data_IF_218260441552
#
_entry.id   IF_218260441552
#
_cell.length_a   1.000
_cell.length_b   1.000
_cell.length_c   1.000
_cell.angle_alpha   90.00
_cell.angle_beta   90.00
_cell.angle_gamma   90.00
#
_symmetry.space_group_name_H-M   'P 1'
#
loop_
_entity.id
_entity.type
_entity.pdbx_description
1 polymer ?
#
# COMPACT_ATOMS: atom_id res chain seq x y z
N UNK A 1 -10.55 27.26 -27.35
CA UNK A 1 -11.48 27.41 -27.13
C UNK A 1 -11.29 28.98 -26.28
N UNK A 2 -12.54 30.16 -26.17
CA UNK A 2 -12.38 31.31 -25.31
C UNK A 2 -12.25 31.02 -23.80
N UNK A 3 -12.41 31.43 -22.38
CA UNK A 3 -13.14 31.69 -21.59
C UNK A 3 -14.39 31.34 -21.32
N UNK A 4 -15.29 32.03 -21.98
CA UNK A 4 -16.57 32.10 -21.95
C UNK A 4 -17.47 30.49 -22.28
N UNK A 5 -15.99 29.41 -22.86
CA UNK A 5 -16.91 28.38 -23.54
C UNK A 5 -16.57 27.43 -22.78
N UNK A 6 -15.62 27.43 -21.44
CA UNK A 6 -15.33 26.57 -21.03
C UNK A 6 -16.15 26.69 -19.50
N UNK A 7 -17.26 27.04 -18.96
CA UNK A 7 -18.15 26.74 -17.99
C UNK A 7 -18.86 25.41 -18.23
N UNK A 8 -19.05 24.77 -17.18
CA UNK A 8 -20.08 23.71 -16.52
C UNK A 8 -21.34 24.05 -17.60
N UNK A 9 -22.08 25.10 -17.30
CA UNK A 9 -23.03 25.97 -18.30
C UNK A 9 -23.38 25.39 -19.34
N UNK A 10 -21.54 25.67 -20.46
CA UNK A 10 -21.52 25.56 -21.22
C UNK A 10 -21.35 24.05 -21.96
N UNK A 11 -20.58 23.66 -21.45
CA UNK A 11 -20.45 22.19 -21.86
C UNK A 11 -22.04 21.33 -21.46
N UNK A 12 -22.81 21.66 -20.19
CA UNK A 12 -24.33 21.36 -20.11
C UNK A 12 -25.26 21.40 -21.23
N UNK A 13 -24.96 22.59 -21.94
CA UNK A 13 -25.47 23.18 -22.71
C UNK A 13 -25.52 22.55 -24.08
N UNK A 14 -24.32 22.22 -24.34
CA UNK A 14 -23.98 21.65 -25.54
C UNK A 14 -23.95 19.79 -25.45
N UNK A 15 -24.32 19.27 -23.93
CA UNK A 15 -24.77 18.15 -24.35
C UNK A 15 -26.22 18.02 -23.97
N UNK A 16 -27.01 18.93 -24.25
CA UNK A 16 -28.40 19.20 -24.16
C UNK A 16 -28.87 18.63 -22.89
N UNK A 17 -28.36 18.98 -21.62
CA UNK A 17 -28.43 18.85 -20.36
C UNK A 17 -28.65 20.00 -19.09
N UNK A 18 -29.69 20.21 -17.99
CA UNK A 18 -29.24 21.12 -17.46
C UNK A 18 -28.06 21.21 -16.88
N UNK A 19 -27.99 22.44 -16.42
CA UNK A 19 -26.40 22.92 -15.36
C UNK A 19 -26.33 21.95 -14.28
N UNK A 20 -27.75 21.40 -13.23
CA UNK A 20 -27.74 20.30 -12.13
C UNK A 20 -27.05 19.00 -12.46
N UNK A 21 -28.17 18.76 -13.89
CA UNK A 21 -27.51 17.15 -14.44
C UNK A 21 -26.36 17.09 -14.86
N UNK A 22 -25.47 18.22 -15.37
CA UNK A 22 -24.40 17.99 -15.48
C UNK A 22 -23.01 18.05 -14.40
N UNK A 23 -24.05 18.68 -13.44
CA UNK A 23 -22.99 18.82 -12.23
C UNK A 23 -22.74 17.25 -11.59
N UNK A 24 -24.36 16.55 -11.43
CA UNK A 24 -24.14 15.24 -10.81
C UNK A 24 -23.18 14.38 -11.54
N UNK A 25 -23.32 14.33 -13.07
CA UNK A 25 -22.62 13.69 -13.33
C UNK A 25 -21.36 13.26 -13.79
N UNK A 26 -20.96 15.16 -13.41
CA UNK A 26 -19.20 15.03 -13.60
C UNK A 26 -19.14 14.97 -12.48
N UNK A 27 -19.79 14.91 -11.13
CA UNK A 27 -19.68 14.37 -9.93
C UNK A 27 -19.62 12.79 -9.36
N UNK A 28 -20.27 11.78 -10.71
CA UNK A 28 -20.52 10.48 -10.30
C UNK A 28 -19.55 10.16 -10.97
N UNK A 29 -19.22 10.60 -12.50
CA UNK A 29 -18.65 9.42 -13.36
C UNK A 29 -17.16 10.02 -13.11
N UNK A 30 -16.85 11.24 -12.97
CA UNK A 30 -15.13 10.97 -12.63
C UNK A 30 -14.80 12.07 -11.52
N UNK A 31 -15.76 12.42 -10.50
CA UNK A 31 -15.39 12.83 -9.17
C UNK A 31 -15.04 14.76 -9.20
N UNK A 32 -15.44 15.02 -10.33
CA UNK A 32 -14.80 16.46 -10.77
C UNK A 32 -16.10 17.47 -9.99
N UNK A 33 -16.00 18.41 -8.74
CA UNK A 33 -16.77 18.76 -8.11
C UNK A 33 -16.68 20.25 -8.39
N UNK A 34 -17.89 21.20 -8.84
CA UNK A 34 -17.77 22.44 -9.58
C UNK A 34 -18.74 23.20 -8.06
N UNK A 35 -18.44 24.38 -7.95
CA UNK A 35 -19.29 25.29 -6.84
C UNK A 35 -20.52 25.61 -7.35
N UNK A 36 -20.45 25.79 -9.00
CA UNK A 36 -21.60 26.93 -9.33
C UNK A 36 -21.57 26.61 -10.84
N UNK A 37 -22.25 26.06 -11.89
CA UNK A 37 -22.66 26.43 -13.52
C UNK A 37 -21.96 27.07 -14.12
N UNK A 38 -21.64 28.21 -13.38
CA UNK A 38 -19.89 29.45 -14.03
C UNK A 38 -18.68 29.03 -13.79
N UNK A 39 -18.83 27.90 -12.97
CA UNK A 39 -17.18 27.45 -12.78
C UNK A 39 -16.51 27.17 -13.82
N UNK A 40 -15.02 27.29 -14.32
CA UNK A 40 -14.40 27.43 -15.36
C UNK A 40 -13.98 26.09 -15.55
N UNK A 41 -14.07 24.74 -16.54
CA UNK A 41 -13.19 23.45 -16.59
C UNK A 41 -11.89 24.42 -16.95
N UNK A 42 -10.69 22.94 -15.93
CA UNK A 42 -9.57 23.67 -16.42
C UNK A 42 -9.03 23.12 -17.14
N UNK A 43 -7.84 23.42 -18.67
CA UNK A 43 -7.78 23.04 -19.50
C UNK A 43 -7.43 21.25 -19.52
N UNK A 44 -7.13 21.27 -18.95
CA UNK A 44 -6.31 19.78 -18.60
C UNK A 44 -7.62 18.96 -18.58
N UNK A 45 -9.07 18.94 -18.30
CA UNK A 45 -10.06 17.85 -17.34
C UNK A 45 -11.28 18.77 -18.54
N UNK A 46 -11.01 19.40 -19.96
CA UNK A 46 -11.95 19.36 -20.96
C UNK A 46 -12.36 17.74 -21.76
N UNK A 47 -11.28 17.42 -21.94
CA UNK A 47 -11.82 15.84 -22.53
C UNK A 47 -12.56 14.94 -21.81
N UNK A 48 -11.73 14.76 -20.79
CA UNK A 48 -12.74 14.14 -19.11
C UNK A 48 -14.17 14.39 -19.16
N UNK A 49 -14.61 15.98 -18.76
CA UNK A 49 -15.61 16.88 -18.97
C UNK A 49 -16.64 16.58 -20.30
N UNK A 50 -16.15 16.44 -21.38
CA UNK A 50 -16.56 15.68 -22.90
C UNK A 50 -17.19 14.52 -22.86
N UNK A 51 -16.05 14.08 -22.66
CA UNK A 51 -16.44 12.08 -22.91
C UNK A 51 -17.67 12.20 -21.35
N UNK A 52 -17.49 12.46 -20.27
CA UNK A 52 -18.51 11.99 -19.17
C UNK A 52 -19.65 12.40 -19.25
N UNK A 53 -20.18 14.15 -20.27
CA UNK A 53 -20.99 14.58 -20.87
C UNK A 53 -21.67 14.07 -21.98
N UNK A 54 -21.08 13.13 -22.90
CA UNK A 54 -21.43 12.32 -24.00
C UNK A 54 -20.93 13.46 -25.05
N UNK A 55 -20.45 14.13 -25.16
CA UNK A 55 -20.46 15.98 -26.15
C UNK A 55 -19.42 15.11 -26.92
N UNK A 56 -18.36 14.17 -26.89
CA UNK A 56 -17.40 13.08 -27.76
C UNK A 56 -17.58 12.61 -28.88
N UNK A 57 -17.64 12.19 -30.04
CA UNK A 57 -18.23 11.09 -30.90
C UNK A 57 -17.12 10.32 -31.31
N UNK A 58 -15.61 10.06 -30.75
CA UNK A 58 -15.02 9.21 -31.53
C UNK A 58 -14.95 8.22 -29.92
N UNK A 59 -15.42 6.94 -29.54
CA UNK A 59 -15.05 5.83 -29.38
C UNK A 59 -13.87 5.62 -29.09
N UNK A 60 -12.73 5.18 -28.46
CA UNK A 60 -11.40 4.96 -28.62
C UNK A 60 -11.62 3.52 -27.94
N UNK A 61 -10.60 2.42 -27.97
CA UNK A 61 -11.03 0.91 -27.31
C UNK A 61 -10.85 1.16 -25.84
N UNK A 62 -10.35 2.07 -24.72
CA UNK A 62 -10.39 2.18 -23.85
C UNK A 62 -11.79 2.46 -23.24
N UNK A 63 -12.94 3.21 -24.12
CA UNK A 63 -13.94 3.74 -24.01
C UNK A 63 -15.31 2.43 -23.47
N UNK A 64 -14.78 1.04 -23.70
CA UNK A 64 -15.70 -0.01 -23.74
C UNK A 64 -16.12 -0.48 -21.98
N UNK A 65 -15.32 0.06 -21.10
CA UNK A 65 -15.47 -0.54 -19.61
C UNK A 65 -16.46 0.51 -19.59
N UNK A 66 -17.52 1.40 -19.63
CA UNK A 66 -18.41 2.06 -18.76
C UNK A 66 -19.73 1.08 -19.78
N UNK A 67 -20.33 0.37 -18.28
CA UNK A 67 -22.43 0.09 -18.52
C UNK A 67 -22.25 -1.15 -19.35
N UNK A 68 -22.95 -1.77 -18.86
CA UNK A 68 -24.05 -2.30 -18.72
C UNK A 68 -24.24 -3.73 -17.85
N UNK A 69 -24.95 -3.97 -16.83
CA UNK A 69 -27.02 -3.67 -16.91
C UNK A 69 -27.00 -4.01 -15.29
N UNK A 70 -29.15 -4.48 -14.85
CA UNK A 70 -29.68 -3.14 -15.18
C UNK A 70 -29.97 -2.83 -13.27
N UNK A 71 -30.63 -1.91 -13.53
CA UNK A 71 -31.44 -1.53 -12.46
C UNK A 71 -32.62 -1.80 -12.79
N UNK A 72 -33.24 -2.46 -11.41
CA UNK A 72 -34.70 -3.00 -11.19
C UNK A 72 -35.29 -2.49 -10.02
N UNK A 73 -36.39 -2.26 -9.76
CA UNK A 73 -37.21 -1.61 -9.19
C UNK A 73 -37.81 -1.90 -7.70
N UNK A 74 -37.26 -0.98 -7.09
CA UNK A 74 -38.22 -1.69 -5.59
C UNK A 74 -39.52 -2.13 -5.47
N UNK A 75 -39.72 -2.76 -4.63
CA UNK A 75 -41.03 -3.13 -3.69
C UNK A 75 -40.67 -3.45 -2.42
N UNK A 76 -41.25 -3.18 -1.75
CA UNK A 76 -41.50 -3.22 -0.15
C UNK A 76 -42.82 -3.28 0.40
N UNK A 77 -43.10 -3.66 1.91
CA UNK A 77 -43.11 -5.05 2.24
C UNK A 77 -44.77 -5.42 2.29
N UNK A 78 -45.13 -6.88 3.40
CA UNK A 78 -45.48 -6.10 4.42
C UNK A 78 -45.80 -7.54 5.64
N UNK A 79 -45.15 -6.72 7.12
CA UNK A 79 -45.49 -7.27 8.29
C UNK A 79 -45.73 -8.37 8.98
N UNK A 80 -45.05 -9.04 9.36
CA UNK A 80 -45.33 -9.49 10.62
C UNK A 80 -44.32 -10.48 11.65
N UNK A 81 -43.75 -9.43 13.13
CA UNK A 81 -43.49 -10.36 13.96
C UNK A 81 -43.01 -11.33 14.47
N UNK A 82 -41.97 -10.95 15.73
CA UNK A 82 -41.61 -11.40 16.82
C UNK A 82 -40.16 -11.20 17.29
N UNK A 83 -39.98 -10.18 17.77
CA UNK A 83 -38.79 -10.10 18.67
C UNK A 83 -38.08 -11.01 19.25
N UNK A 84 -36.36 -10.72 19.86
CA UNK A 84 -35.81 -9.54 20.40
C UNK A 84 -34.73 -9.90 20.81
N UNK A 85 -33.57 -8.28 21.12
CA UNK A 85 -32.35 -8.56 21.53
C UNK A 85 -31.25 -7.42 21.02
N UNK A 86 -31.55 -6.43 21.44
CA UNK A 86 -30.73 -5.22 21.24
C UNK A 86 -29.36 -5.16 20.16
N UNK A 87 -29.45 -4.79 19.13
CA UNK A 87 -28.06 -4.23 18.50
C UNK A 87 -27.95 -2.94 18.21
N UNK A 88 -27.61 -1.73 19.03
CA UNK A 88 -27.31 -0.80 18.56
C UNK A 88 -26.23 -1.10 17.86
N UNK A 89 -26.51 -0.94 16.91
CA UNK A 89 -25.26 -0.62 15.63
C UNK A 89 -25.07 0.49 14.84
N UNK A 90 -24.49 1.75 15.35
CA UNK A 90 -24.33 2.83 14.50
C UNK A 90 -23.27 2.80 13.02
N UNK A 91 -23.89 2.46 11.51
CA UNK A 91 -23.67 2.54 10.40
C UNK A 91 -22.54 3.92 10.33
N UNK A 92 -21.97 4.70 11.29
CA UNK A 92 -21.84 6.23 11.15
C UNK A 92 -19.70 6.05 11.34
N UNK A 93 -19.17 4.67 11.52
CA UNK A 93 -17.97 5.07 11.66
C UNK A 93 -17.20 5.09 10.19
N UNK A 94 -17.45 5.22 9.20
CA UNK A 94 -16.93 5.09 7.47
C UNK A 94 -16.55 6.64 7.40
N UNK A 95 -17.41 7.59 7.91
CA UNK A 95 -16.62 9.00 7.12
C UNK A 95 -15.99 9.80 8.02
N UNK A 96 -15.76 9.46 9.58
CA UNK A 96 -14.40 10.26 10.04
C UNK A 96 -13.26 9.74 9.38
N UNK A 97 -12.81 8.71 9.11
CA UNK A 97 -11.33 8.18 8.72
C UNK A 97 -10.48 8.93 7.37
N UNK A 98 -11.91 9.64 6.75
CA UNK A 98 -11.50 10.50 5.43
C UNK A 98 -10.95 11.77 5.84
N UNK A 99 -10.90 12.19 6.93
CA UNK A 99 -10.64 13.46 7.02
C UNK A 99 -8.91 13.66 7.74
N UNK A 100 -8.30 12.33 7.62
CA UNK A 100 -7.04 12.55 7.88
C UNK A 100 -6.74 12.67 6.05
N UNK A 101 -6.26 13.95 5.83
CA UNK A 101 -6.14 14.43 4.21
C UNK A 101 -5.41 13.53 3.08
N UNK A 102 -6.05 12.77 2.65
CA UNK A 102 -5.64 12.12 1.75
C UNK A 102 -4.32 12.36 0.85
N UNK A 103 -3.26 11.84 1.35
CA UNK A 103 -1.82 12.00 1.04
C UNK A 103 -2.32 11.14 -0.25
N UNK A 104 -3.02 11.99 -1.50
CA UNK A 104 -2.93 11.35 -2.91
C UNK A 104 -1.59 10.92 -3.33
N UNK A 105 -0.85 9.94 -2.67
CA UNK A 105 -0.02 9.56 -3.76
C UNK A 105 -0.44 9.13 -5.27
N UNK A 106 0.38 10.05 -6.11
CA UNK A 106 0.62 10.38 -7.44
C UNK A 106 0.39 8.87 -8.29
N UNK A 107 -0.29 8.31 -8.13
CA UNK A 107 -1.00 7.04 -8.82
C UNK A 107 -0.57 6.03 -8.60
N UNK A 108 -1.22 4.35 -8.41
CA UNK A 108 -1.49 3.23 -8.73
C UNK A 108 -0.64 2.43 -8.05
N UNK A 109 0.40 2.03 -6.89
CA UNK A 109 0.68 1.25 -6.29
C UNK A 109 -0.08 0.09 -5.10
N UNK A 110 -0.40 -0.70 -5.86
CA UNK A 110 -1.00 -1.78 -4.38
C UNK A 110 0.09 -2.30 -3.65
N UNK A 111 -0.22 -2.18 -2.35
CA UNK A 111 0.41 -2.39 -1.44
C UNK A 111 1.19 -3.52 -1.63
N UNK A 112 2.50 -3.61 -0.84
CA UNK A 112 3.11 -5.90 -1.05
C UNK A 112 2.70 -5.59 0.53
N UNK A 113 2.20 -6.74 0.56
CA UNK A 113 1.57 -7.17 2.21
C UNK A 113 2.90 -8.68 2.31
N UNK A 114 2.88 -8.52 3.47
CA UNK A 114 3.14 -9.87 3.89
C UNK A 114 2.27 -10.98 4.19
N UNK A 115 2.17 -12.18 3.24
CA UNK A 115 1.24 -13.26 3.67
C UNK A 115 1.67 -13.67 5.20
N UNK A 116 1.18 -14.67 5.34
CA UNK A 116 0.98 -16.19 6.68
C UNK A 116 2.04 -16.29 6.75
N UNK A 117 2.58 -17.20 5.46
CA UNK A 117 3.73 -17.60 5.30
C UNK A 117 4.91 -16.77 5.56
N UNK A 118 5.50 -16.25 5.29
CA UNK A 118 6.37 -14.73 5.36
C UNK A 118 6.47 -14.69 6.77
N UNK A 119 5.44 -14.13 8.07
CA UNK A 119 5.45 -13.64 9.17
C UNK A 119 5.87 -15.28 9.92
N UNK A 120 5.11 -16.71 9.65
CA UNK A 120 6.17 -17.44 10.19
C UNK A 120 7.22 -17.91 10.20
N UNK A 121 7.94 -17.77 8.70
CA UNK A 121 8.88 -17.44 8.47
C UNK A 121 10.02 -16.97 9.43
N UNK A 122 9.67 -15.48 9.19
CA UNK A 122 10.64 -14.50 9.95
C UNK A 122 10.14 -14.57 11.66
N UNK A 123 9.16 -15.37 12.52
CA UNK A 123 8.70 -15.87 13.86
C UNK A 123 10.23 -17.09 14.16
N UNK A 124 10.13 -17.96 13.23
CA UNK A 124 11.20 -19.23 12.85
C UNK A 124 12.53 -18.66 12.77
N UNK A 125 12.81 -17.60 12.17
CA UNK A 125 14.01 -17.12 12.32
C UNK A 125 14.50 -16.31 12.91
N UNK A 126 13.62 -15.75 14.08
CA UNK A 126 13.87 -15.78 15.60
C UNK A 126 14.47 -16.74 16.44
N UNK A 127 12.99 -17.49 16.04
CA UNK A 127 13.62 -18.75 17.19
C UNK A 127 14.86 -19.22 16.81
N UNK A 128 15.24 -19.22 15.77
CA UNK A 128 17.32 -19.84 15.21
C UNK A 128 17.72 -18.72 15.72
N UNK A 129 17.64 -17.65 15.29
CA UNK A 129 19.18 -16.23 16.13
C UNK A 129 18.89 -16.35 17.51
N UNK A 130 17.92 -16.86 18.40
CA UNK A 130 17.99 -16.59 19.84
C UNK A 130 17.93 -17.91 20.33
N UNK A 131 17.57 -18.97 19.68
CA UNK A 131 17.82 -20.37 20.38
C UNK A 131 18.99 -20.66 21.49
N UNK A 132 20.50 -20.32 21.20
CA UNK A 132 21.14 -20.26 22.25
C UNK A 132 21.81 -19.23 23.40
N UNK A 133 20.15 -18.56 23.32
CA UNK A 133 20.40 -16.76 24.28
C UNK A 133 19.28 -17.36 25.50
N UNK A 134 19.41 -16.81 26.64
CA UNK A 134 18.63 -16.40 27.87
C UNK A 134 17.35 -16.17 27.30
N UNK A 135 17.34 -15.41 25.79
CA UNK A 135 15.77 -14.58 25.29
C UNK A 135 15.31 -15.76 24.37
N UNK A 136 15.67 -17.21 24.69
CA UNK A 136 14.98 -17.72 23.63
C UNK A 136 13.77 -18.07 23.11
N UNK A 137 13.05 -17.68 21.70
CA UNK A 137 11.29 -18.40 22.32
C UNK A 137 11.08 -19.74 22.52
N UNK A 138 10.24 -19.50 23.22
CA UNK A 138 10.06 -20.92 24.01
C UNK A 138 8.51 -21.02 24.68
N UNK A 139 7.22 -21.72 24.42
CA UNK A 139 7.05 -22.67 23.30
C UNK A 139 7.64 -22.13 21.54
N UNK A 140 8.30 -22.36 20.97
CA UNK A 140 8.30 -22.25 19.59
C UNK A 140 6.66 -22.03 18.84
N UNK A 141 6.51 -21.40 17.88
CA UNK A 141 5.23 -21.97 16.54
C UNK A 141 4.03 -21.26 16.83
N UNK A 142 3.21 -21.73 16.06
CA UNK A 142 2.27 -20.95 15.51
C UNK A 142 1.14 -21.56 16.53
N UNK A 143 0.56 -20.45 17.62
CA UNK A 143 -1.04 -20.74 18.63
C UNK A 143 -1.80 -20.80 17.92
N UNK A 144 -2.11 -20.27 16.79
CA UNK A 144 -3.49 -20.28 15.83
C UNK A 144 -3.32 -20.08 14.49
N UNK A 145 -3.46 -20.39 13.30
CA UNK A 145 -3.76 -20.40 12.04
C UNK A 145 -4.72 -18.89 11.94
N UNK A 146 -5.78 -19.42 12.34
CA UNK A 146 -6.99 -18.33 12.03
C UNK A 146 -6.99 -16.95 12.73
N UNK A 147 -6.18 -16.62 13.65
CA UNK A 147 -5.57 -15.33 14.24
C UNK A 147 -4.76 -14.79 13.22
N UNK A 148 -3.57 -15.80 12.95
CA UNK A 148 -2.82 -15.57 12.21
C UNK A 148 -3.12 -14.36 11.32
N UNK A 149 -3.83 -15.18 10.20
CA UNK A 149 -5.09 -15.09 8.87
C UNK A 149 -5.74 -13.29 9.48
N UNK A 150 -6.50 -13.62 10.10
CA UNK A 150 -6.93 -12.28 10.75
C UNK A 150 -6.02 -11.27 11.36
N UNK A 151 -5.16 -11.17 11.67
CA UNK A 151 -4.01 -10.36 11.90
C UNK A 151 -3.48 -9.88 10.53
N UNK A 152 -3.26 -10.90 9.72
CA UNK A 152 -2.51 -10.31 8.48
C UNK A 152 -3.68 -9.29 7.56
N UNK A 153 -4.91 -9.83 7.28
CA UNK A 153 -5.97 -9.63 6.99
C UNK A 153 -6.37 -8.09 6.85
N UNK A 154 -6.49 -7.66 8.64
CA UNK A 154 -6.58 -6.36 8.92
C UNK A 154 -5.97 -4.99 7.50
N UNK A 155 -4.39 -4.99 8.04
CA UNK A 155 -3.86 -4.01 7.10
C UNK A 155 -4.23 -3.68 5.69
N UNK A 156 -5.35 -4.80 4.77
CA UNK A 156 -5.78 -4.93 3.68
C UNK A 156 -7.40 -4.79 3.72
N UNK A 157 -7.99 -4.58 4.82
CA UNK A 157 -9.25 -4.34 5.05
C UNK A 157 -10.02 -3.50 4.35
N UNK A 158 -10.76 -3.32 3.45
CA UNK A 158 -11.59 -2.48 2.49
C UNK A 158 -13.44 -2.65 2.27
N UNK A 159 -14.10 -1.69 2.31
CA UNK A 159 -15.35 -1.74 2.44
C UNK A 159 -15.83 -1.26 1.11
N UNK A 160 -16.16 -1.80 -0.46
CA UNK A 160 -16.86 -1.73 -1.39
C UNK A 160 -14.93 -1.41 -2.13
N UNK A 161 -14.95 -0.09 -2.71
CA UNK A 161 -14.05 0.76 -3.37
C UNK A 161 -13.03 0.97 -2.20
N UNK A 162 -13.36 1.68 -0.76
CA UNK A 162 -12.48 2.32 -0.29
C UNK A 162 -11.82 0.97 0.72
N UNK A 163 -10.32 1.41 0.91
CA UNK A 163 -9.72 1.01 1.51
C UNK A 163 -9.50 1.63 3.35
N UNK A 164 -9.62 0.88 3.99
CA UNK A 164 -9.85 1.13 5.31
C UNK A 164 -8.59 1.78 5.75
N UNK A 165 -7.42 1.25 5.52
CA UNK A 165 -5.71 1.56 5.91
C UNK A 165 -5.14 1.95 4.45
N UNK A 166 -5.46 3.03 3.68
CA UNK A 166 -5.22 3.23 2.59
C UNK A 166 -3.40 3.35 2.24
N UNK A 167 -2.50 3.92 3.46
CA UNK A 167 -1.45 4.28 3.49
C UNK A 167 -0.33 3.35 4.02
N UNK A 168 1.04 2.87 3.81
CA UNK A 168 1.48 2.39 3.99
C UNK A 168 2.07 2.30 5.58
N UNK A 169 1.79 3.30 6.21
CA UNK A 169 1.88 3.32 7.40
C UNK A 169 0.93 3.14 8.51
N UNK A 170 -0.59 3.16 7.48
CA UNK A 170 -1.63 2.90 8.35
C UNK A 170 -1.59 1.13 8.31
N UNK A 171 -1.64 0.31 7.32
CA UNK A 171 -1.56 -0.42 6.74
C UNK A 171 -0.47 -1.45 7.84
N UNK A 172 0.54 -0.91 7.92
CA UNK A 172 1.94 -1.55 8.54
C UNK A 172 1.40 -1.39 10.10
N UNK A 173 0.28 -0.28 11.12
CA UNK A 173 0.20 0.12 11.74
C UNK A 173 -1.30 -1.09 12.57
N UNK A 174 -2.03 -1.30 11.45
CA UNK A 174 -3.09 -2.15 11.58
C UNK A 174 -2.69 -4.01 11.94
N UNK A 175 -1.51 -3.74 11.09
CA UNK A 175 -0.97 -5.05 10.93
C UNK A 175 0.25 -5.07 12.20
N UNK A 176 0.88 -4.47 12.80
CA UNK A 176 1.54 -4.53 13.75
C UNK A 176 0.50 -4.28 15.04
N UNK A 177 -0.32 -3.28 15.33
CA UNK A 177 -1.24 -3.82 16.49
C UNK A 177 -1.75 -5.24 16.83
N UNK A 178 -2.58 -6.16 15.47
CA UNK A 178 -2.92 -7.15 15.77
C UNK A 178 -1.98 -8.56 16.08
N UNK A 179 -1.05 -8.29 15.50
CA UNK A 179 0.42 -9.35 15.44
C UNK A 179 0.73 -9.36 16.92
N UNK A 180 0.62 -8.04 17.05
CA UNK A 180 1.13 -7.90 18.71
C UNK A 180 0.38 -8.27 19.69
N UNK A 181 -1.27 -8.17 19.71
CA UNK A 181 -2.43 -8.60 20.67
C UNK A 181 -3.12 -9.87 20.47
N UNK A 182 -3.16 -10.14 19.42
CA UNK A 182 -3.84 -11.74 19.07
C UNK A 182 -2.91 -12.81 19.24
N UNK A 183 -2.00 -12.76 20.28
CA UNK A 183 -1.12 -13.91 20.71
C UNK A 183 -1.01 -15.17 19.48
N UNK A 184 -0.72 -14.63 18.59
CA UNK A 184 -0.60 -15.54 17.08
C UNK A 184 0.40 -16.60 17.36
N UNK A 185 1.60 -16.40 18.04
CA UNK A 185 2.09 -17.55 18.34
C UNK A 185 2.23 -17.70 19.98
N UNK A 186 2.78 -18.94 20.28
CA UNK A 186 2.96 -19.21 21.77
C UNK A 186 3.60 -18.64 22.28
N UNK A 187 4.82 -18.06 22.04
CA UNK A 187 5.81 -17.33 22.19
C UNK A 187 6.30 -16.35 21.24
N UNK A 188 6.93 -15.22 21.36
CA UNK A 188 7.95 -14.27 19.92
C UNK A 188 6.86 -13.60 19.67
N UNK A 189 5.52 -13.17 20.71
CA UNK A 189 4.69 -12.13 19.32
C UNK A 189 5.05 -10.76 19.29
N UNK A 190 5.56 -10.42 20.58
CA UNK A 190 5.94 -8.56 19.93
C UNK A 190 7.19 -8.41 19.33
N UNK A 191 7.98 -9.28 19.34
CA UNK A 191 9.35 -9.17 18.65
C UNK A 191 8.88 -10.20 17.05
N UNK A 192 7.91 -11.13 16.77
CA UNK A 192 7.77 -11.39 14.94
C UNK A 192 7.17 -10.09 14.94
N UNK A 193 5.92 -9.55 15.50
CA UNK A 193 5.33 -7.97 15.71
C UNK A 193 6.57 -7.16 14.74
N UNK A 194 6.76 -6.91 15.27
CA UNK A 194 8.38 -5.78 14.94
C UNK A 194 8.63 -5.77 13.93
N UNK A 195 9.21 -7.13 13.84
CA UNK A 195 10.45 -7.32 12.59
C UNK A 195 9.54 -7.47 11.65
N UNK A 196 8.45 -8.09 11.46
CA UNK A 196 7.05 -8.15 10.30
C UNK A 196 6.60 -6.53 9.69
N UNK A 197 6.85 -6.03 10.80
CA UNK A 197 6.51 -4.79 10.72
C UNK A 197 7.50 -3.67 9.83
N UNK A 198 8.78 -4.04 10.33
CA UNK A 198 9.98 -3.52 9.77
C UNK A 198 9.98 -3.80 8.36
N UNK A 199 9.99 -5.03 7.60
CA UNK A 199 9.82 -6.06 6.69
C UNK A 199 8.98 -5.57 5.96
N UNK A 200 7.92 -4.95 6.34
CA UNK A 200 6.45 -4.78 5.61
C UNK A 200 6.78 -3.04 4.86
N UNK A 201 7.42 -2.24 5.97
CA UNK A 201 7.82 -1.26 5.79
C UNK A 201 8.72 -0.85 4.56
N UNK A 202 9.69 -1.79 4.86
CA UNK A 202 11.18 -1.98 3.98
C UNK A 202 10.25 -2.10 2.23
N UNK A 203 9.81 -3.37 2.40
CA UNK A 203 8.71 -3.77 1.16
C UNK A 203 8.35 -2.60 0.38
N UNK A 204 7.92 -1.56 0.96
CA UNK A 204 7.31 -0.59 0.85
C UNK A 204 7.62 0.60 0.40
N UNK A 205 9.27 0.76 0.85
CA UNK A 205 10.39 1.60 0.46
C UNK A 205 10.61 2.99 1.68
N UNK A 206 10.13 2.34 2.81
CA UNK A 206 10.30 3.04 4.32
C UNK A 206 10.91 2.35 4.88
N UNK A 207 11.72 2.88 5.68
CA UNK A 207 12.85 2.99 6.77
C UNK A 207 12.50 3.61 8.59
N UNK A 208 12.40 2.67 9.45
CA UNK A 208 12.44 3.86 10.29
C UNK A 208 13.42 4.03 10.79
N UNK A 209 13.66 5.31 11.46
CA UNK A 209 14.61 5.54 12.18
C UNK A 209 14.45 5.85 13.65
N UNK A 210 14.78 5.22 14.60
CA UNK A 210 14.36 5.15 16.00
C UNK A 210 15.49 4.73 17.21
N UNK A 211 15.83 5.28 18.25
CA UNK A 211 16.17 4.61 19.11
C UNK A 211 15.55 3.61 19.93
N UNK A 212 16.59 2.79 19.95
CA UNK A 212 15.80 0.79 20.92
C UNK A 212 15.27 0.79 21.72
N UNK A 213 15.58 1.86 22.90
CA UNK A 213 14.82 2.08 23.80
C UNK A 213 13.60 2.89 23.69
N UNK A 214 13.71 3.82 22.79
CA UNK A 214 11.80 4.25 22.43
C UNK A 214 11.25 3.53 21.85
N UNK A 215 11.77 2.44 21.01
CA UNK A 215 11.39 1.18 20.25
C UNK A 215 10.89 0.63 20.65
N UNK A 216 12.02 0.01 21.91
CA UNK A 216 11.22 -1.02 23.27
C UNK A 216 9.73 -0.24 23.23
N UNK A 217 10.04 0.81 24.45
CA UNK A 217 8.91 1.14 24.94
C UNK A 217 7.93 1.51 24.39
N UNK A 218 7.78 1.76 23.27
CA UNK A 218 6.76 2.16 22.07
C UNK A 218 6.24 0.38 21.92
N UNK A 219 6.84 -0.56 21.62
CA UNK A 219 6.18 -1.99 21.80
C UNK A 219 5.77 -2.07 22.55
N UNK A 220 5.73 -1.93 23.88
CA UNK A 220 5.60 -2.33 25.20
C UNK A 220 3.97 -1.58 25.69
N UNK A 221 4.38 -0.33 25.34
CA UNK A 221 3.05 0.74 25.38
C UNK A 221 1.80 -0.11 24.14
N UNK A 222 1.97 -0.69 23.34
CA UNK A 222 1.02 -1.01 22.30
C UNK A 222 0.04 -2.31 22.81
N UNK A 223 1.43 -3.47 23.64
CA UNK A 223 1.45 -4.38 24.30
C UNK A 223 0.22 -4.48 25.52
N UNK A 224 0.24 -3.23 26.14
CA UNK A 224 -0.25 -2.86 27.28
C UNK A 224 -1.38 -2.18 27.04
N UNK A 225 -1.95 -1.72 26.13
CA UNK A 225 -2.97 -0.71 25.67
C UNK A 225 -2.84 0.64 26.57
N UNK A 226 -1.75 0.83 26.66
CA UNK A 226 -1.49 2.22 26.87
C UNK A 226 -1.12 3.43 25.99
N UNK A 227 -1.69 3.23 24.54
CA UNK A 227 -1.48 4.34 24.07
C UNK A 227 -2.49 5.14 24.19
N UNK A 228 -2.87 6.81 23.44
CA UNK A 228 -3.75 7.76 24.03
C UNK A 228 -3.92 8.10 22.51
N UNK A 229 -5.03 8.69 22.36
CA UNK A 229 -5.61 9.27 20.93
C UNK A 229 -6.82 10.33 21.06
N UNK A 230 -6.88 11.33 20.49
CA UNK A 230 -7.60 12.65 20.87
C UNK A 230 -8.73 12.53 20.11
N UNK A 231 -9.46 11.58 20.00
CA UNK A 231 -10.56 11.04 18.65
C UNK A 231 -11.39 10.30 19.74
N UNK A 232 -12.82 10.48 19.01
CA UNK A 232 -13.97 9.74 19.42
C UNK A 232 -14.08 8.07 18.30
N UNK A 233 -13.15 7.55 18.34
CA UNK A 233 -12.69 5.97 17.72
C UNK A 233 -12.81 5.15 19.06
N UNK A 234 -12.79 4.36 18.52
CA UNK A 234 -12.79 2.54 19.12
C UNK A 234 -11.37 2.39 19.88
N UNK A 235 -11.22 1.56 20.68
CA UNK A 235 -9.79 1.46 21.14
C UNK A 235 -9.18 0.91 20.42
N UNK A 236 -9.55 0.02 19.74
CA UNK A 236 -8.23 -0.35 18.68
C UNK A 236 -8.39 0.11 17.37
N UNK A 237 -9.36 0.98 16.68
CA UNK A 237 -8.97 2.09 15.93
C UNK A 237 -8.25 3.14 16.26
N UNK A 238 -8.32 3.76 17.49
CA UNK A 238 -7.60 4.91 18.00
C UNK A 238 -6.57 4.57 17.70
N UNK A 239 -5.84 3.39 18.69
CA UNK A 239 -4.30 2.68 18.95
C UNK A 239 -4.02 3.07 17.64
N UNK A 240 -4.62 2.36 16.46
CA UNK A 240 -3.86 1.56 15.16
C UNK A 240 -3.47 3.07 14.27
N UNK A 241 -4.52 4.26 14.82
CA UNK A 241 -4.58 5.86 14.38
C UNK A 241 -2.99 6.23 14.78
N UNK A 242 -2.96 5.85 16.31
CA UNK A 242 -1.60 6.58 17.25
C UNK A 242 -0.47 5.59 16.42
N UNK A 243 0.18 4.62 16.25
CA UNK A 243 0.95 3.44 15.81
C UNK A 243 0.83 4.29 14.44
N UNK A 244 -0.08 4.90 13.61
CA UNK A 244 0.40 4.82 11.79
C UNK A 244 0.59 6.29 11.67
N UNK A 245 0.76 7.49 13.21
CA UNK A 245 1.30 8.61 13.23
C UNK A 245 3.10 8.23 14.16
N UNK A 246 2.82 7.73 14.85
CA UNK A 246 4.38 7.29 15.47
C UNK A 246 5.26 6.81 14.26
N UNK A 247 4.55 5.90 13.18
CA UNK A 247 5.39 4.97 11.96
C UNK A 247 5.91 6.24 11.18
N UNK A 248 4.62 7.04 10.48
CA UNK A 248 4.88 8.54 9.90
C UNK A 248 5.94 9.30 10.79
N UNK A 249 6.26 9.81 11.97
CA UNK A 249 7.13 10.45 12.35
C UNK A 249 8.32 9.74 12.50
N UNK A 250 8.54 8.57 12.32
CA UNK A 250 10.01 8.01 12.80
C UNK A 250 10.02 7.27 11.36
N UNK A 251 9.40 6.94 10.41
CA UNK A 251 9.85 7.00 9.34
C UNK A 251 10.41 7.70 8.02
N UNK A 252 11.23 7.47 7.09
CA UNK A 252 11.94 7.96 6.17
C UNK A 252 11.74 7.46 4.60
N UNK A 253 11.90 7.66 3.71
CA UNK A 253 11.85 6.85 2.44
C UNK A 253 13.56 6.72 2.01
N UNK A 254 13.32 5.36 1.83
CA UNK A 254 14.68 4.70 1.87
C UNK A 254 15.24 5.03 0.06
N UNK A 255 16.27 6.21 0.18
CA UNK A 255 17.04 6.32 -1.24
C UNK A 255 17.92 5.33 -0.77
N UNK A 256 17.69 3.90 -2.00
CA UNK A 256 18.75 3.05 -2.37
C UNK A 256 19.91 3.32 -3.36
N UNK A 257 21.08 3.97 -2.87
CA UNK A 257 21.95 4.41 -4.31
C UNK A 257 21.71 3.64 -5.54
N UNK A 258 22.18 3.71 -6.69
CA UNK A 258 22.44 2.95 -7.71
C UNK A 258 23.72 2.27 -7.37
N UNK A 259 24.07 1.01 -6.94
CA UNK A 259 25.17 0.29 -6.78
C UNK A 259 25.05 -0.97 -8.39
N UNK A 260 26.65 -0.69 -8.39
CA UNK A 260 26.79 -1.67 -9.32
C UNK A 260 26.13 -2.96 -8.63
N UNK A 261 25.45 -3.93 -9.70
CA UNK A 261 25.34 -5.10 -9.66
C UNK A 261 25.40 -6.51 -10.48
N UNK A 262 25.75 -7.33 -10.38
CA UNK A 262 26.29 -8.37 -11.07
C UNK A 262 24.84 -9.13 -12.22
N UNK A 263 25.52 -9.13 -13.32
CA UNK A 263 24.14 -8.81 -14.69
C UNK A 263 23.32 -10.27 -14.26
N UNK A 264 23.91 -11.52 -13.86
CA UNK A 264 23.05 -12.38 -13.08
C UNK A 264 21.59 -11.92 -11.87
N UNK A 265 22.17 -11.07 -11.11
CA UNK A 265 21.34 -10.82 -10.26
C UNK A 265 20.04 -9.83 -10.74
N UNK A 266 20.89 -8.54 -11.88
CA UNK A 266 19.96 -7.57 -12.81
C UNK A 266 18.74 -8.42 -12.93
N UNK A 267 19.05 -10.07 -13.77
CA UNK A 267 18.65 -10.61 -14.56
C UNK A 267 17.54 -11.28 -13.60
N UNK A 268 17.50 -11.53 -12.72
CA UNK A 268 16.64 -12.27 -11.96
C UNK A 268 15.55 -11.16 -10.86
N UNK A 269 16.30 -9.77 -10.74
CA UNK A 269 15.50 -8.83 -10.87
C UNK A 269 14.79 -8.50 -11.47
N UNK A 270 14.44 -8.03 -12.67
CA UNK A 270 13.50 -8.00 -13.76
C UNK A 270 12.97 -9.00 -14.51
N UNK A 271 13.30 -10.40 -13.99
CA UNK A 271 12.38 -10.96 -14.90
C UNK A 271 11.16 -11.37 -13.90
N UNK A 272 11.43 -10.93 -12.18
CA UNK A 272 10.78 -10.51 -10.97
C UNK A 272 9.24 -9.49 -11.78
N UNK A 273 10.23 -8.47 -12.29
CA UNK A 273 9.03 -7.30 -12.85
C UNK A 273 8.36 -7.27 -14.67
N UNK A 274 8.23 -8.72 -15.01
CA UNK A 274 7.96 -9.14 -16.15
C UNK A 274 8.66 -8.49 -17.29
N UNK A 275 9.80 -8.67 -16.70
CA UNK A 275 10.86 -8.30 -18.58
C UNK A 275 11.73 -9.33 -19.01
N UNK A 276 11.44 -9.32 -20.17
CA UNK A 276 12.15 -10.89 -20.76
C UNK A 276 13.73 -10.25 -21.57
N UNK A 277 14.67 -11.19 -21.87
CA UNK A 277 16.04 -11.14 -22.67
C UNK A 277 16.23 -11.60 -23.80
N UNK A 278 16.26 -10.99 -24.43
CA UNK A 278 17.17 -10.94 -25.99
C UNK A 278 18.07 -12.27 -25.77
N UNK A 279 18.54 -12.51 -26.55
CA UNK A 279 20.29 -13.57 -26.91
C UNK A 279 21.20 -12.19 -26.66
N UNK A 280 22.30 -12.39 -26.17
CA UNK A 280 23.50 -11.32 -26.84
C UNK A 280 23.61 -11.50 -28.07
N UNK A 281 23.92 -10.34 -28.61
CA UNK A 281 24.44 -10.18 -29.63
C UNK A 281 25.20 -8.77 -29.74
N UNK A 282 26.46 -9.49 -30.80
CA UNK A 282 27.71 -8.28 -30.56
C UNK A 282 28.21 -7.78 -29.38
N UNK A 283 28.09 -8.33 -28.63
CA UNK A 283 28.32 -7.29 -26.61
C UNK A 283 27.03 -6.73 -26.11
N UNK A 284 25.99 -7.05 -26.56
CA UNK A 284 24.95 -5.85 -25.89
C UNK A 284 23.96 -7.11 -26.08
N UNK A 285 22.47 -7.06 -25.36
CA UNK A 285 21.25 -7.14 -25.11
C UNK A 285 20.34 -6.48 -24.73
N UNK A 286 19.17 -6.71 -25.47
CA UNK A 286 17.80 -6.56 -25.19
C UNK A 286 16.91 -6.56 -24.13
N UNK A 287 16.67 -5.81 -23.55
CA UNK A 287 15.46 -6.09 -22.38
C UNK A 287 14.31 -5.28 -22.30
N UNK A 288 13.42 -6.47 -22.55
CA UNK A 288 11.68 -5.91 -22.47
C UNK A 288 11.01 -5.67 -21.41
N UNK A 289 9.79 -5.35 -21.71
CA UNK A 289 8.64 -5.02 -20.77
C UNK A 289 7.47 -4.43 -21.30
N UNK A 290 6.31 -5.08 -21.53
CA UNK A 290 5.19 -4.88 -21.97
C UNK A 290 6.00 -4.22 -23.63
N UNK A 291 5.43 -2.89 -24.23
CA UNK A 291 6.05 -2.48 -25.36
C UNK A 291 7.35 -1.50 -25.01
N UNK A 292 7.79 -1.78 -24.15
CA UNK A 292 9.04 -1.02 -23.91
C UNK A 292 10.38 -2.05 -23.95
N UNK A 293 11.45 -1.35 -24.19
CA UNK A 293 12.82 -1.77 -24.80
C UNK A 293 13.85 -1.34 -24.45
N UNK A 294 14.56 -2.09 -23.99
CA UNK A 294 15.91 -0.82 -23.63
C UNK A 294 17.35 -1.95 -24.19
N UNK A 295 18.28 -1.51 -24.94
CA UNK A 295 19.37 -2.12 -24.91
C UNK A 295 20.91 -1.53 -24.39
N UNK A 296 21.47 -2.52 -23.25
CA UNK A 296 22.42 -2.43 -22.58
C UNK A 296 23.85 -3.29 -23.18
N UNK A 297 25.38 -2.71 -22.78
CA UNK A 297 26.07 -3.60 -22.89
C UNK A 297 26.33 -5.03 -22.42
N UNK A 298 26.50 -6.15 -22.53
CA UNK A 298 26.56 -7.37 -21.97
C UNK A 298 27.89 -8.26 -21.85
N UNK A 299 28.72 -8.25 -20.81
CA UNK A 299 30.10 -8.38 -20.64
C UNK A 299 29.87 -9.93 -20.13
N UNK A 300 29.06 -10.75 -19.81
CA UNK A 300 28.43 -12.08 -19.46
C UNK A 300 27.92 -11.65 -17.88
N UNK A 301 27.28 -13.22 -17.38
CA UNK A 301 26.43 -12.97 -16.06
C UNK A 301 27.19 -12.51 -15.05
N UNK A 302 28.46 -12.27 -15.05
CA UNK A 302 29.11 -12.59 -13.74
C UNK A 302 29.68 -10.65 -13.76
N UNK A 303 29.72 -10.06 -14.57
CA UNK A 303 30.17 -8.57 -14.66
C UNK A 303 29.11 -7.89 -14.25
N UNK A 304 29.60 -6.83 -14.18
CA UNK A 304 28.93 -5.82 -12.89
C UNK A 304 28.02 -4.93 -14.04
N UNK A 305 26.93 -4.49 -13.88
CA UNK A 305 26.08 -3.36 -14.83
C UNK A 305 26.00 -1.79 -14.00
N UNK A 306 26.82 -1.47 -15.04
CA UNK A 306 26.99 0.08 -14.28
C UNK A 306 26.23 0.62 -13.67
N UNK A 307 25.91 1.55 -13.01
CA UNK A 307 24.99 2.27 -11.89
C UNK A 307 23.80 3.43 -13.22
N UNK A 308 24.65 4.14 -13.87
CA UNK A 308 24.19 4.70 -15.21
C UNK A 308 23.53 3.66 -16.38
N UNK A 309 24.06 2.50 -16.51
CA UNK A 309 22.89 1.59 -17.45
C UNK A 309 21.38 1.22 -16.21
N UNK A 310 21.75 1.07 -15.02
CA UNK A 310 20.62 0.40 -14.44
C UNK A 310 19.71 1.63 -14.57
N UNK A 311 20.02 3.01 -14.45
CA UNK A 311 19.43 4.12 -14.48
C UNK A 311 18.64 4.13 -15.50
N UNK A 312 19.52 4.10 -16.62
CA UNK A 312 18.65 3.89 -18.08
C UNK A 312 17.43 3.01 -18.52
N UNK A 313 18.12 1.46 -17.79
CA UNK A 313 17.24 0.48 -17.87
C UNK A 313 15.65 0.69 -16.83
N UNK A 314 16.00 1.52 -15.66
CA UNK A 314 14.45 1.61 -15.08
C UNK A 314 13.66 2.83 -15.42
N UNK A 315 14.29 3.76 -16.14
CA UNK A 315 13.92 4.97 -16.20
C UNK A 315 12.93 4.28 -18.28
N UNK A 316 13.47 2.99 -18.66
CA UNK A 316 13.13 3.53 -20.00
C UNK A 316 12.27 2.45 -20.05
N UNK A 317 12.19 1.32 -19.05
CA UNK A 317 11.09 0.22 -19.11
C UNK A 317 10.23 0.80 -17.80
N UNK A 318 10.26 2.14 -17.48
CA UNK A 318 9.20 2.37 -16.68
C UNK A 318 9.47 1.92 -15.21
N UNK A 319 10.15 1.46 -14.71
CA UNK A 319 10.89 0.98 -13.56
C UNK A 319 11.30 2.11 -12.48
N UNK A 320 11.19 3.16 -12.77
CA UNK A 320 11.56 4.52 -12.02
C UNK A 320 10.08 4.88 -10.86
N UNK A 321 10.79 5.80 -10.23
CA UNK A 321 9.57 6.75 -8.84
C UNK A 321 8.40 7.28 -9.28
N UNK A 322 8.86 7.66 -10.57
CA UNK A 322 7.72 8.45 -11.30
C UNK A 322 6.52 7.40 -12.16
N UNK A 323 6.70 6.40 -12.30
CA UNK A 323 5.83 4.95 -12.73
C UNK A 323 5.48 3.89 -11.59
N UNK A 324 5.44 4.01 -10.85
CA UNK A 324 5.12 3.27 -9.74
C UNK A 324 6.70 1.94 -8.93
N UNK A 325 7.80 2.39 -9.27
CA UNK A 325 9.32 1.50 -9.25
C UNK A 325 9.97 2.43 -8.23
N UNK A 326 9.93 2.32 -7.33
CA UNK A 326 11.27 2.86 -6.01
C UNK A 326 12.42 2.22 -6.31
N UNK A 327 13.49 2.60 -6.11
CA UNK A 327 15.00 2.12 -6.06
C UNK A 327 14.57 1.42 -4.80
N UNK A 328 14.25 1.45 -4.12
CA UNK A 328 14.42 0.79 -2.72
C UNK A 328 13.67 -1.07 -3.31
N UNK A 329 12.79 -0.92 -3.72
CA UNK A 329 11.67 -1.80 -4.67
C UNK A 329 12.46 -2.63 -6.07
N UNK A 330 13.63 -1.74 -6.64
CA UNK A 330 14.23 -2.66 -7.67
C UNK A 330 15.40 -3.22 -6.98
N UNK A 331 16.12 -3.08 -5.61
CA UNK A 331 16.99 -3.58 -5.10
C UNK A 331 17.13 -4.35 -4.51
N UNK A 332 15.85 -4.47 -4.03
CA UNK A 332 15.24 -5.16 -2.56
C UNK A 332 15.62 -6.33 -2.64
N UNK A 333 16.29 -7.34 -1.86
CA UNK A 333 16.38 -8.75 -1.83
C UNK A 333 15.87 -9.11 -0.61
N UNK A 334 14.74 -9.48 -0.65
CA UNK A 334 13.55 -9.63 1.38
C UNK A 334 14.68 -10.80 2.08
N UNK A 335 15.54 -11.52 1.07
CA UNK A 335 16.05 -12.67 2.35
C UNK A 335 17.39 -12.23 2.44
N UNK A 336 18.20 -10.90 1.84
CA UNK A 336 18.91 -10.20 3.07
C UNK A 336 18.93 -8.99 3.85
N UNK A 337 17.41 -8.72 3.78
CA UNK A 337 16.38 -7.79 4.53
C UNK A 337 16.88 -8.64 6.16
N UNK A 338 16.24 -9.51 6.08
CA UNK A 338 15.74 -9.84 7.21
C UNK A 338 17.14 -10.33 8.49
N UNK A 339 18.18 -11.12 7.79
CA UNK A 339 19.21 -11.03 8.99
C UNK A 339 20.17 -9.32 9.28
N UNK A 340 19.52 -8.49 8.47
CA UNK A 340 20.37 -7.08 8.65
C UNK A 340 19.31 -6.39 9.78
N UNK A 341 17.75 -6.47 9.26
CA UNK A 341 17.09 -6.27 10.26
C UNK A 341 17.17 -6.66 11.82
N UNK A 342 17.43 -8.28 11.81
CA UNK A 342 17.41 -8.55 13.37
C UNK A 342 19.12 -8.21 14.12
N UNK A 343 20.07 -7.98 13.32
CA UNK A 343 21.08 -7.24 13.89
C UNK A 343 21.12 -6.18 14.10
N UNK A 344 20.41 -5.02 13.17
CA UNK A 344 20.25 -3.76 13.71
C UNK A 344 19.43 -3.61 15.50
N UNK A 345 18.77 -4.66 15.29
CA UNK A 345 17.78 -4.40 15.88
C UNK A 345 17.79 -4.96 17.33
N UNK A 346 18.73 -5.86 17.07
CA UNK A 346 18.87 -6.77 18.20
C UNK A 346 19.01 -7.02 19.38
N UNK A 347 19.52 -5.71 19.94
CA UNK A 347 19.37 -5.00 21.59
C UNK A 347 17.69 -4.94 21.72
N UNK A 348 17.12 -4.24 20.80
CA UNK A 348 15.74 -3.88 21.02
C UNK A 348 14.87 -5.23 21.76
N UNK A 349 15.48 -6.32 20.55
CA UNK A 349 14.18 -7.63 20.57
C UNK A 349 14.76 -8.38 21.91
N UNK A 350 16.27 -8.33 22.25
CA UNK A 350 16.45 -8.83 23.43
C UNK A 350 15.39 -7.95 24.41
N UNK A 351 15.16 -6.76 24.73
CA UNK A 351 14.58 -6.18 25.69
C UNK A 351 13.18 -6.44 25.46
N UNK A 352 12.65 -7.01 24.46
CA UNK A 352 11.00 -7.18 24.19
C UNK A 352 11.19 -8.60 24.94
N UNK A 353 11.87 -9.77 24.57
CA UNK A 353 11.85 -10.80 25.42
C UNK A 353 12.00 -10.95 26.59
N UNK A 354 12.32 -10.06 27.73
CA UNK A 354 11.73 -9.90 29.01
C UNK A 354 10.16 -9.53 29.64
N UNK A 355 10.13 -8.99 28.49
CA UNK A 355 8.23 -8.53 28.86
C UNK A 355 7.15 -9.40 28.17
N UNK A 356 7.58 -10.48 27.38
CA UNK A 356 6.86 -11.20 26.93
C UNK A 356 5.52 -12.05 27.30
#
# INVERSE_FOLDING_TARGET
MSRKNRTVAAFAKKAGLSSDDALLILEDKIGLQFKKETAVVPKNQIRAVEVALGISKKESPEDKTIILHPVHIKEEPPDSLINSGNRDSPVAKGKVLQSIIPLKRAHGYELDYLNCEDVEKIHYFLVGEFENTVERIDPPGLASQSLLASAMMRGGTSFERYQKYPTVELAAAASLHSLTLNHVFHNGNKRTALVSTLVFLDKNGLSIDCPEDELKDFMTAIADHKLKWDHDYNQSDGEVLTIAEWIRSKSYRKTIPTRPIKFRELRVILQKKDCEFSLPMRGYVHITRNNLRVQIAYGGENREVRPNAIQKIRHTLQLDEMHGHDSAFFYHNPEKALPEFIKRYRKTLQLLALEE
#
